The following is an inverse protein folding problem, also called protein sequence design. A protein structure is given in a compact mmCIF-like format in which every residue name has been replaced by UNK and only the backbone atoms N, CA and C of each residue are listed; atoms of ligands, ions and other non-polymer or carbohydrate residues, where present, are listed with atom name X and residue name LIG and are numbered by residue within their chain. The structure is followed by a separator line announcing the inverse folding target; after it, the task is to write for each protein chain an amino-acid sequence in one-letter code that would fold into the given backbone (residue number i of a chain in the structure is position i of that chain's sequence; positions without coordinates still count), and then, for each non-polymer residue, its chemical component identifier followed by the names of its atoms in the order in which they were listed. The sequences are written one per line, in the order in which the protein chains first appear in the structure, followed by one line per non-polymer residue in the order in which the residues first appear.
data_IF_691178901496
#
_entry.id   IF_691178901496
#
_cell.length_a   1.000
_cell.length_b   1.000
_cell.length_c   1.000
_cell.angle_alpha   90.00
_cell.angle_beta   90.00
_cell.angle_gamma   90.00
#
_symmetry.space_group_name_H-M   'P 1'
#
loop_
_entity.id
_entity.type
_entity.pdbx_description
1 polymer ?
#
# COMPACT_ATOMS: atom_id res chain seq x y z
N UNK A 1 5.66 16.77 8.72
CA UNK A 1 5.57 15.63 9.70
C UNK A 1 4.42 14.12 9.17
N UNK A 2 4.83 13.34 9.36
CA UNK A 2 3.62 12.16 8.92
C UNK A 2 2.56 12.02 9.90
N UNK A 3 1.26 12.31 9.16
CA UNK A 3 0.03 12.35 9.58
C UNK A 3 -0.94 10.88 8.79
N UNK A 4 -0.91 10.45 9.72
CA UNK A 4 -2.43 8.89 9.09
C UNK A 4 -3.45 9.80 8.96
N UNK A 5 -3.33 9.72 7.68
CA UNK A 5 -5.08 9.60 6.91
C UNK A 5 -6.07 9.03 6.89
N UNK A 6 -6.04 7.73 6.51
CA UNK A 6 -7.31 6.69 6.92
C UNK A 6 -6.54 5.31 6.79
N UNK A 7 -7.68 4.56 7.55
CA UNK A 7 -7.66 3.26 7.98
C UNK A 7 -8.90 2.46 7.08
N UNK A 8 -7.81 2.04 5.78
CA UNK A 8 -9.60 0.94 5.01
C UNK A 8 -9.39 -0.35 5.70
N UNK A 9 -10.65 -0.70 6.15
CA UNK A 9 -10.58 -3.03 6.07
C UNK A 9 -11.26 -2.99 4.31
N UNK A 10 -10.21 -3.34 3.83
CA UNK A 10 -10.33 -3.92 2.13
C UNK A 10 -10.43 -5.45 1.99
N UNK A 11 -11.00 -6.06 2.57
CA UNK A 11 -10.94 -8.15 2.23
C UNK A 11 -10.95 -8.23 1.06
N UNK A 12 -9.67 -8.73 1.20
CA UNK A 12 -9.15 -9.71 -0.25
C UNK A 12 -8.09 -8.48 -1.17
N UNK A 13 -7.96 -7.47 -0.32
CA UNK A 13 -6.45 -6.64 -1.62
C UNK A 13 -5.15 -7.43 -1.55
N UNK A 14 -5.48 -7.94 -2.94
CA UNK A 14 -4.36 -8.46 -3.77
C UNK A 14 -3.05 -7.21 -3.62
N UNK A 15 -3.67 -6.29 -5.15
CA UNK A 15 -2.41 -5.20 -5.76
C UNK A 15 -2.82 -4.11 -5.34
N UNK A 16 -1.71 -2.64 -5.25
CA UNK A 16 -1.47 -1.83 -5.07
C UNK A 16 -0.74 -0.95 -6.31
N UNK A 17 -1.30 0.25 -6.74
CA UNK A 17 -0.07 1.00 -7.42
C UNK A 17 -0.49 2.62 -6.93
N UNK A 18 0.76 3.36 -7.21
CA UNK A 18 0.72 4.83 -7.07
C UNK A 18 0.58 5.03 -8.90
N UNK A 19 -0.20 5.98 -9.10
CA UNK A 19 -0.41 6.36 -10.21
C UNK A 19 1.27 7.35 -10.43
N UNK A 20 1.66 7.27 -11.53
CA UNK A 20 3.34 7.83 -11.69
C UNK A 20 3.08 9.23 -11.61
N UNK A 21 3.91 10.06 -10.68
CA UNK A 21 4.08 11.69 -10.28
C UNK A 21 2.91 11.72 -9.54
N UNK A 22 1.85 10.86 -9.06
CA UNK A 22 0.99 11.53 -8.04
C UNK A 22 0.79 10.80 -6.80
N UNK A 23 0.11 11.29 -6.23
CA UNK A 23 -0.02 10.52 -4.80
C UNK A 23 -1.71 9.94 -4.65
N UNK A 24 -1.89 9.13 -6.05
CA UNK A 24 -3.18 8.63 -6.28
C UNK A 24 -2.62 6.95 -6.45
N UNK A 25 -3.72 6.59 -5.75
CA UNK A 25 -3.01 4.98 -5.72
C UNK A 25 -4.65 4.48 -6.19
N UNK A 26 -4.23 3.30 -7.10
CA UNK A 26 -5.34 2.28 -7.26
C UNK A 26 -4.61 1.16 -6.54
N UNK A 27 -6.27 0.22 -5.73
CA UNK A 27 -6.24 -0.91 -5.11
C UNK A 27 -7.18 -1.99 -5.96
N UNK A 28 -6.61 -3.04 -5.97
CA UNK A 28 -7.05 -4.22 -6.94
C UNK A 28 -7.37 -4.98 -5.69
N UNK A 29 -8.76 -5.49 -5.80
CA UNK A 29 -9.32 -6.47 -4.65
C UNK A 29 -10.23 -7.25 -4.95
N UNK A 30 -10.38 -8.43 -4.51
CA UNK A 30 -11.17 -9.64 -4.89
C UNK A 30 -12.77 -8.95 -5.46
N UNK A 31 -13.49 -7.66 -5.02
CA UNK A 31 -14.47 -7.26 -4.80
C UNK A 31 -14.16 -5.89 -6.13
N UNK A 32 -13.32 -6.04 -6.95
CA UNK A 32 -13.10 -4.78 -8.23
C UNK A 32 -11.86 -3.51 -7.44
N UNK A 33 -11.94 -3.16 -8.15
CA UNK A 33 -11.09 -1.59 -8.18
C UNK A 33 -11.64 -0.19 -7.57
N UNK A 34 -10.68 0.06 -6.42
CA UNK A 34 -10.71 1.52 -5.74
C UNK A 34 -9.85 2.40 -6.27
N UNK A 35 -9.93 3.54 -6.42
CA UNK A 35 -9.09 4.48 -6.50
C UNK A 35 -9.19 5.67 -5.26
N UNK A 36 -7.88 5.86 -4.61
CA UNK A 36 -7.57 6.75 -3.15
C UNK A 36 -6.85 8.06 -3.45
N UNK A 37 -7.19 9.16 -3.10
CA UNK A 37 -6.25 10.27 -2.77
C UNK A 37 -5.77 10.09 -1.48
N UNK A 38 -4.04 10.06 -1.48
CA UNK A 38 -3.37 9.76 -0.46
C UNK A 38 -3.32 11.16 0.51
N UNK A 39 -3.24 12.42 -0.37
CA UNK A 39 -3.61 13.48 0.31
C UNK A 39 -4.62 13.79 1.20
N UNK A 40 -5.60 13.33 0.94
CA UNK A 40 -7.07 13.60 1.61
C UNK A 40 -7.39 12.34 2.47
N UNK A 41 -6.73 11.26 1.98
CA UNK A 41 -6.90 9.96 2.60
C UNK A 41 -8.33 9.52 2.26
N UNK A 42 -9.54 9.92 1.04
CA UNK A 42 -10.44 9.42 0.36
C UNK A 42 -10.50 8.33 -0.20
N UNK A 43 -11.69 7.30 -0.66
CA UNK A 43 -11.63 6.78 -1.61
C UNK A 43 -12.49 7.61 -2.70
N UNK A 44 -11.75 8.14 -3.83
CA UNK A 44 -12.36 8.54 -4.62
C UNK A 44 -13.16 8.00 -5.91
N UNK A 45 -12.64 7.32 -6.25
CA UNK A 45 -13.22 6.47 -7.31
C UNK A 45 -13.63 4.55 -6.83
N UNK A 46 -14.13 4.57 -7.48
CA UNK A 46 -14.87 2.39 -7.18
C UNK A 46 -15.74 1.85 -8.39
N UNK A 47 -14.77 0.87 -8.83
CA UNK A 47 -15.18 0.44 -10.16
C UNK A 47 -16.28 -1.16 -9.52
N UNK A 48 -16.83 -1.42 -9.23
CA UNK A 48 -17.86 -2.41 -8.51
C UNK A 48 -18.16 -3.68 -9.14
N UNK A 49 -18.53 -3.43 -10.50
CA UNK A 49 -19.53 -4.34 -11.44
C UNK A 49 -18.77 -5.36 -12.64
N UNK A 50 -18.83 -5.98 -12.62
CA UNK A 50 -17.94 -7.36 -13.70
C UNK A 50 -17.13 -7.39 -14.30
N UNK A 51 -16.26 -6.32 -14.20
CA UNK A 51 -15.02 -6.48 -14.61
C UNK A 51 -13.81 -7.03 -13.65
N UNK A 52 -14.19 -8.21 -14.09
CA UNK A 52 -12.64 -9.13 -13.18
C UNK A 52 -11.74 -8.08 -14.17
N UNK A 53 -10.64 -7.36 -13.04
CA UNK A 53 -9.77 -6.48 -13.49
C UNK A 53 -8.26 -7.30 -13.63
N UNK A 54 -8.62 -8.54 -13.51
CA UNK A 54 -7.75 -9.79 -13.98
C UNK A 54 -7.83 -9.69 -15.48
N UNK A 55 -9.24 -9.47 -16.43
CA UNK A 55 -8.79 -9.35 -17.55
C UNK A 55 -8.09 -7.95 -18.53
N UNK A 56 -7.62 -7.01 -17.57
CA UNK A 56 -6.78 -5.86 -18.12
C UNK A 56 -5.72 -5.74 -16.93
N UNK A 57 -5.51 -6.63 -16.47
CA UNK A 57 -4.30 -6.88 -15.69
C UNK A 57 -3.25 -7.76 -16.78
N UNK A 58 -1.94 -6.95 -16.76
CA UNK A 58 -1.05 -7.79 -17.53
C UNK A 58 0.14 -8.27 -16.30
N UNK A 59 -0.38 -9.10 -16.04
CA UNK A 59 0.86 -10.24 -14.95
C UNK A 59 2.17 -10.27 -15.66
N UNK A 60 2.71 -10.33 -16.77
CA UNK A 60 4.63 -9.97 -16.80
C UNK A 60 5.25 -8.27 -16.58
N UNK A 61 3.89 -8.03 -16.47
CA UNK A 61 4.30 -6.43 -16.04
C UNK A 61 3.53 -6.23 -14.71
N UNK A 62 3.15 -7.05 -14.22
CA UNK A 62 2.51 -6.39 -12.80
C UNK A 62 1.51 -5.21 -13.02
N UNK A 63 0.88 -4.47 -14.44
CA UNK A 63 0.41 -2.95 -14.44
C UNK A 63 -0.77 -3.86 -15.05
N UNK A 64 -1.60 -2.56 -14.68
CA UNK A 64 -2.71 -2.02 -15.34
C UNK A 64 -3.55 -0.80 -15.88
N UNK A 65 -4.61 -0.57 -16.72
CA UNK A 65 -5.13 0.57 -17.18
C UNK A 65 -5.90 1.07 -16.05
N UNK A 66 -5.53 2.41 -15.49
CA UNK A 66 -6.29 3.03 -14.47
C UNK A 66 -7.88 3.52 -15.81
N UNK A 67 -8.53 4.09 -14.61
CA UNK A 67 -9.81 4.78 -14.76
C UNK A 67 -10.60 5.49 -14.05
N UNK A 68 -11.88 6.30 -14.28
CA UNK A 68 -12.02 7.39 -13.99
C UNK A 68 -10.68 8.37 -13.73
N UNK A 69 -10.19 9.14 -12.61
CA UNK A 69 -9.15 10.38 -12.96
C UNK A 69 -8.01 9.89 -13.47
N UNK A 70 -8.01 8.31 -13.60
CA UNK A 70 -6.30 7.66 -13.78
C UNK A 70 -6.89 7.58 -15.44
N UNK A 71 -8.04 7.79 -16.15
CA UNK A 71 -8.03 7.08 -17.69
C UNK A 71 -6.61 7.49 -18.66
N UNK A 72 -6.21 6.72 -18.85
CA UNK A 72 -5.06 6.69 -20.30
C UNK A 72 -3.68 6.50 -19.51
N UNK A 73 -3.58 6.23 -17.93
CA UNK A 73 -2.52 5.64 -17.73
C UNK A 73 -2.43 4.03 -17.06
N UNK A 74 -0.92 3.71 -17.37
CA UNK A 74 -1.06 2.39 -17.47
C UNK A 74 0.09 2.57 -15.91
N UNK A 75 -0.61 1.91 -14.93
CA UNK A 75 -0.15 1.73 -13.31
C UNK A 75 0.86 0.33 -12.89
N UNK A 76 1.98 0.29 -12.86
CA UNK A 76 2.71 -0.69 -12.14
C UNK A 76 2.00 -1.00 -10.89
N UNK A 77 1.52 -1.72 -9.81
CA UNK A 77 0.98 -2.57 -9.59
C UNK A 77 1.58 -3.47 -8.37
N UNK A 78 1.94 -4.10 -7.32
CA UNK A 78 2.41 -4.57 -6.24
C UNK A 78 1.58 -5.23 -5.35
N UNK A 79 2.05 -6.75 -4.99
CA UNK A 79 1.10 -7.29 -4.26
C UNK A 79 1.20 -8.49 -3.94
N UNK A 80 0.23 -9.27 -4.15
CA UNK A 80 -0.05 -11.08 -3.94
C UNK A 80 0.93 -11.20 -6.07
N UNK A 81 0.27 -10.34 -6.86
CA UNK A 81 0.74 -10.45 -7.89
C UNK A 81 1.88 -9.88 -8.38
N UNK A 82 3.59 -10.19 -8.02
CA UNK A 82 4.60 -9.90 -8.75
C UNK A 82 5.25 -9.23 -6.85
N UNK A 83 6.49 -9.21 -7.32
CA UNK A 83 7.38 -8.09 -5.94
C UNK A 83 6.71 -6.93 -5.80
N UNK A 84 7.19 -6.53 -4.23
CA UNK A 84 7.07 -5.32 -3.56
C UNK A 84 8.23 -4.49 -4.26
N UNK A 85 7.98 -3.54 -5.20
CA UNK A 85 8.66 -2.47 -5.41
C UNK A 85 8.50 -0.67 -5.29
N UNK A 86 7.61 -1.14 -4.27
CA UNK A 86 7.61 0.21 -4.10
C UNK A 86 8.74 1.06 -3.44
N UNK A 87 8.79 2.17 -3.73
CA UNK A 87 9.85 2.98 -2.83
C UNK A 87 10.04 3.13 -1.39
N UNK A 88 11.48 2.81 -0.78
CA UNK A 88 11.33 2.08 0.64
C UNK A 88 11.41 3.52 1.03
N UNK A 89 12.63 4.48 0.59
CA UNK A 89 12.73 5.60 1.29
C UNK A 89 12.07 6.93 0.23
N UNK A 90 12.48 7.68 1.09
CA UNK A 90 12.16 9.30 0.14
C UNK A 90 13.53 9.74 -0.20
N UNK A 91 13.35 10.79 -0.98
CA UNK A 91 14.41 11.78 -1.40
C UNK A 91 15.28 12.61 -0.40
N UNK A 92 14.51 13.05 0.94
CA UNK A 92 14.48 13.82 1.73
C UNK A 92 15.03 12.74 3.44
N UNK A 93 15.13 11.42 2.91
CA UNK A 93 15.72 10.53 4.10
C UNK A 93 14.61 9.56 4.81
N UNK A 94 13.53 9.90 4.87
CA UNK A 94 12.62 9.03 5.49
C UNK A 94 12.67 7.85 5.00
N UNK A 95 12.68 6.58 5.61
CA UNK A 95 12.64 4.88 5.48
C UNK A 95 11.39 4.43 6.16
N UNK A 96 11.08 3.45 5.43
CA UNK A 96 9.96 2.78 5.64
C UNK A 96 10.91 0.89 6.15
N UNK A 97 10.87 0.35 6.70
CA UNK A 97 11.74 -0.86 7.27
C UNK A 97 10.79 -2.23 8.04
N UNK A 98 10.50 -3.09 7.05
CA UNK A 98 10.18 -4.25 7.97
C UNK A 98 11.16 -5.06 8.74
N UNK A 99 10.71 -5.69 9.87
CA UNK A 99 11.39 -6.40 10.78
C UNK A 99 11.36 -7.92 9.81
N UNK A 100 12.35 -8.47 10.70
CA UNK A 100 12.31 -10.12 10.48
C UNK A 100 11.47 -10.68 10.93
N UNK A 101 10.97 -11.81 10.83
CA UNK A 101 9.79 -12.39 11.74
C UNK A 101 10.14 -12.67 13.16
N UNK A 102 9.41 -12.13 14.23
CA UNK A 102 9.50 -11.95 15.44
C UNK A 102 8.52 -12.42 16.29
N UNK A 103 8.10 -12.81 17.41
CA UNK A 103 6.91 -13.25 18.08
C UNK A 103 6.21 -12.12 18.32
N UNK A 104 4.88 -12.71 18.15
CA UNK A 104 4.16 -11.56 18.62
C UNK A 104 3.44 -10.94 19.37
N UNK A 105 3.47 -10.42 19.48
CA UNK A 105 2.93 -9.25 21.23
C UNK A 105 2.08 -10.76 22.17
N UNK A 106 1.57 -10.39 23.31
CA UNK A 106 0.82 -10.99 24.19
C UNK A 106 -0.76 -10.67 24.00
N UNK A 107 -1.49 -11.93 23.83
CA UNK A 107 -1.41 -13.47 24.44
C UNK A 107 -0.55 -14.11 22.91
N UNK A 108 -0.54 -13.67 21.74
CA UNK A 108 -0.34 -14.38 20.67
C UNK A 108 1.04 -14.87 20.09
N UNK A 109 1.83 -14.50 21.00
CA UNK A 109 3.95 -14.94 21.23
C UNK A 109 4.21 -16.25 20.55
N UNK A 110 3.26 -17.06 20.22
CA UNK A 110 3.91 -18.28 19.46
C UNK A 110 3.63 -17.91 18.33
N UNK A 111 2.78 -16.72 17.76
CA UNK A 111 2.51 -16.72 16.25
C UNK A 111 4.02 -15.82 15.81
N UNK A 112 4.60 -15.82 14.97
CA UNK A 112 5.89 -15.10 14.35
C UNK A 112 5.04 -14.18 13.40
N UNK A 113 5.08 -12.63 13.40
CA UNK A 113 4.72 -11.39 12.83
C UNK A 113 6.12 -10.61 12.24
N UNK A 114 5.68 -9.54 11.53
CA UNK A 114 6.68 -8.67 10.56
C UNK A 114 6.13 -7.71 11.02
N UNK A 115 6.83 -6.33 11.13
CA UNK A 115 6.65 -4.96 12.10
C UNK A 115 6.83 -3.89 10.76
N UNK A 116 6.24 -3.26 10.56
CA UNK A 116 6.56 -1.92 9.23
C UNK A 116 6.89 -1.17 10.54
N UNK A 117 8.08 -0.24 10.74
CA UNK A 117 8.28 1.04 10.68
C UNK A 117 8.43 2.03 10.16
N UNK A 118 8.50 3.60 10.28
CA UNK A 118 8.93 4.49 9.57
C UNK A 118 10.09 5.26 10.51
N UNK A 119 11.26 5.23 9.68
CA UNK A 119 12.12 6.18 10.77
C UNK A 119 12.61 7.25 9.79
N UNK A 120 12.98 8.42 10.70
CA UNK A 120 13.12 9.33 10.28
C UNK A 120 14.30 9.52 9.94
N UNK A 121 14.99 10.88 8.92
CA UNK A 121 15.80 11.11 8.21
C UNK A 121 17.29 11.16 9.05
N UNK A 122 17.12 11.57 10.20
CA UNK A 122 18.08 11.76 11.71
C UNK A 122 18.28 10.38 12.08
N UNK A 123 17.42 9.40 11.71
CA UNK A 123 17.46 7.92 12.48
C UNK A 123 17.47 8.41 13.74
N UNK A 124 16.56 9.30 15.06
CA UNK A 124 16.06 9.43 16.01
C UNK A 124 14.46 9.17 16.32
N UNK A 125 14.05 8.55 15.45
CA UNK A 125 12.64 8.57 15.58
C UNK A 125 12.43 7.06 14.52
N UNK A 126 12.15 6.22 15.68
CA UNK A 126 11.43 4.74 14.68
C UNK A 126 9.94 4.78 15.41
N UNK A 127 9.32 4.67 14.53
CA UNK A 127 7.67 4.83 14.89
C UNK A 127 7.04 3.72 14.04
N UNK A 128 6.41 3.06 14.78
CA UNK A 128 5.38 1.61 14.30
C UNK A 128 4.57 2.28 13.74
N UNK A 129 4.46 0.78 12.71
CA UNK A 129 2.72 1.48 11.51
C UNK A 129 2.64 0.37 11.44
N UNK A 130 2.37 -0.85 11.31
CA UNK A 130 1.83 -1.63 11.34
C UNK A 130 2.63 -3.41 11.83
N UNK A 131 1.63 -4.14 11.77
CA UNK A 131 2.69 -5.43 11.82
C UNK A 131 1.64 -6.25 10.74
N UNK A 132 1.98 -7.47 10.13
CA UNK A 132 1.23 -8.32 9.40
C UNK A 132 0.86 -9.38 10.76
N UNK A 133 -0.42 -10.47 10.17
CA UNK A 133 -1.14 -10.99 11.58
C UNK A 133 -1.74 -12.01 10.68
N UNK A 134 -3.04 -12.07 11.07
CA UNK A 134 -3.98 -12.13 10.44
C UNK A 134 -4.15 -12.22 9.11
N UNK A 135 -3.19 -10.76 8.45
CA UNK A 135 -3.52 -10.60 7.71
C UNK A 135 -2.76 -10.32 6.83
N UNK A 136 -1.83 -11.56 5.46
CA UNK A 136 -0.29 -11.40 5.63
C UNK A 136 -0.03 -9.56 4.53
N UNK A 137 1.11 -8.63 4.48
CA UNK A 137 1.86 -7.99 4.14
C UNK A 137 1.29 -8.15 2.50
N UNK A 138 0.84 -7.39 2.14
CA UNK A 138 0.69 -7.32 -0.35
C UNK A 138 1.87 -6.47 0.01
N UNK A 139 2.03 -5.19 0.19
CA UNK A 139 2.55 -4.11 -0.46
C UNK A 139 3.10 -3.08 0.50
N UNK A 140 4.22 -2.36 0.74
CA UNK A 140 4.29 -0.69 1.08
C UNK A 140 5.18 -0.06 0.62
N UNK A 141 5.15 1.09 0.87
CA UNK A 141 5.82 1.72 0.40
C UNK A 141 5.75 3.41 0.35
N UNK A 142 6.55 4.24 -0.09
CA UNK A 142 6.29 6.01 -0.48
C UNK A 142 5.81 5.57 -1.97
N UNK A 143 4.99 6.81 -2.52
CA UNK A 143 4.58 7.47 -3.53
C UNK A 143 5.87 7.81 -4.45
N UNK A 144 6.35 8.65 -6.03
CA UNK A 144 7.28 8.93 -6.55
C UNK A 144 7.59 10.23 -5.84
N UNK A 145 6.52 11.23 -5.29
CA UNK A 145 6.48 11.87 -4.75
C UNK A 145 7.28 12.37 -3.60
N UNK A 146 7.31 11.26 -2.94
CA UNK A 146 7.76 11.14 -1.79
C UNK A 146 6.74 12.27 -0.11
N UNK A 147 5.64 12.17 -0.80
CA UNK A 147 4.54 13.24 -0.36
C UNK A 147 3.44 12.32 0.27
N UNK A 148 3.55 11.16 0.17
CA UNK A 148 2.50 9.60 0.90
C UNK A 148 3.53 8.24 0.76
N UNK A 149 2.50 7.57 1.44
CA UNK A 149 2.94 6.29 1.58
C UNK A 149 1.89 5.51 2.05
N UNK A 150 1.49 3.54 2.10
CA UNK A 150 0.68 2.84 2.14
C UNK A 150 1.57 2.01 2.63
N UNK A 151 0.70 1.31 3.82
CA UNK A 151 1.18 -0.18 3.97
C UNK A 151 -0.45 -1.02 3.58
N UNK A 152 -0.17 -1.79 2.71
CA UNK A 152 -1.54 -3.01 2.58
C UNK A 152 -1.03 -3.86 2.82
N UNK A 153 -1.95 -4.55 3.62
CA UNK A 153 -2.25 -5.37 3.82
C UNK A 153 -3.73 -6.95 3.15
N UNK A 154 -4.03 -8.05 3.23
CA UNK A 154 -5.07 -8.82 2.34
C UNK A 154 -5.89 -8.36 3.10
N UNK A 155 -6.20 -7.82 3.92
CA UNK A 155 -7.16 -6.92 4.62
C UNK A 155 -7.60 -5.16 5.02
N UNK A 156 -6.17 -4.35 4.66
CA UNK A 156 -6.72 -3.51 5.19
C UNK A 156 -5.29 -2.50 4.14
N UNK A 157 -6.10 -1.52 4.41
CA UNK A 157 -5.15 0.07 3.77
C UNK A 157 -4.72 0.62 4.61
N UNK A 158 -3.56 1.09 4.90
CA UNK A 158 -3.54 2.40 5.80
C UNK A 158 -2.57 3.05 4.78
N UNK A 159 -2.89 4.12 4.96
CA UNK A 159 -2.91 5.70 4.15
C UNK A 159 -2.17 6.66 4.95
N UNK A 160 -0.84 7.22 5.04
CA UNK A 160 -0.36 8.19 5.53
C UNK A 160 0.04 9.28 4.62
N UNK A 161 0.35 10.66 4.84
CA UNK A 161 1.23 11.98 4.30
C UNK A 161 1.56 12.99 4.89
N UNK A 162 2.11 13.62 4.20
CA UNK A 162 3.23 15.11 5.52
C UNK A 162 2.86 16.11 4.49
#
# INVERSE_FOLDING_TARGET
MWTLKNLFAIGGLENVGFAPGQDKLIVLSSQGQGIFDCNTGEKIARKHDGADWWNSFNEPSGSIPGFDCLEGLIITTHGLYGDDNLPKSTTDGWTLSISKPEPDDKPFEKYLIQKIHLISPDKEQKIFIAKDGACEFRAFGFSETGKSFIVASSCDLIIYSR
#
